data_IF_539689095211
#
_entry.id   IF_539689095211
#
_cell.length_a   1.000
_cell.length_b   1.000
_cell.length_c   1.000
_cell.angle_alpha   90.00
_cell.angle_beta   90.00
_cell.angle_gamma   90.00
#
_symmetry.space_group_name_H-M   'P 1'
#
loop_
_entity.id
_entity.type
_entity.pdbx_description
1 polymer ?
#
# COMPACT_ATOMS: atom_id res chain seq x y z
N UNK A 1 -40.98 -57.50 -35.89
CA UNK A 1 -39.22 -57.51 -35.61
C UNK A 1 -39.50 -56.01 -34.61
N UNK A 2 -38.29 -56.90 -33.56
CA UNK A 2 -37.70 -55.93 -32.41
C UNK A 2 -37.99 -54.71 -31.95
N UNK A 3 -38.21 -55.07 -30.82
CA UNK A 3 -38.36 -53.63 -29.90
C UNK A 3 -36.97 -53.17 -29.86
N UNK A 4 -36.82 -51.70 -29.59
CA UNK A 4 -35.98 -51.13 -28.43
C UNK A 4 -36.46 -49.67 -28.03
N UNK A 5 -37.40 -49.98 -26.44
CA UNK A 5 -37.52 -48.62 -25.85
C UNK A 5 -36.04 -48.33 -25.04
N UNK A 6 -35.68 -47.51 -25.02
CA UNK A 6 -34.69 -46.95 -24.57
C UNK A 6 -35.11 -45.95 -23.20
N UNK A 7 -34.62 -46.63 -21.71
CA UNK A 7 -34.64 -46.16 -20.66
C UNK A 7 -33.40 -45.87 -20.05
N UNK A 8 -33.33 -44.16 -20.05
CA UNK A 8 -32.20 -43.56 -19.90
C UNK A 8 -32.09 -43.58 -18.43
N UNK A 9 -30.80 -44.54 -18.06
CA UNK A 9 -30.85 -44.09 -16.18
C UNK A 9 -29.64 -42.62 -15.70
N UNK A 10 -30.61 -42.09 -15.21
CA UNK A 10 -30.06 -40.82 -14.25
C UNK A 10 -28.91 -41.35 -13.73
N UNK A 11 -28.09 -41.70 -13.50
CA UNK A 11 -27.06 -41.72 -12.43
C UNK A 11 -27.11 -40.61 -11.75
N UNK A 12 -27.71 -40.67 -10.62
CA UNK A 12 -27.21 -39.22 -9.75
C UNK A 12 -26.04 -39.68 -9.36
N UNK A 13 -24.89 -39.11 -9.37
CA UNK A 13 -23.86 -39.28 -8.50
C UNK A 13 -23.77 -38.17 -7.39
N UNK A 14 -24.67 -38.88 -5.86
CA UNK A 14 -24.18 -38.01 -5.33
C UNK A 14 -22.68 -38.07 -3.95
N UNK A 15 -22.44 -37.01 -4.65
CA UNK A 15 -21.05 -36.55 -4.36
C UNK A 15 -21.34 -36.61 -2.92
N UNK A 16 -21.38 -37.49 -1.95
CA UNK A 16 -20.77 -37.32 -0.12
C UNK A 16 -20.16 -36.29 0.41
N UNK A 17 -20.22 -35.00 -0.26
CA UNK A 17 -19.13 -34.45 0.63
C UNK A 17 -19.11 -34.72 1.85
N UNK A 18 -18.14 -35.14 2.92
CA UNK A 18 -18.20 -35.49 3.73
C UNK A 18 -17.51 -33.98 4.59
N UNK A 19 -19.05 -33.54 5.34
CA UNK A 19 -18.45 -32.37 6.25
C UNK A 19 -17.36 -32.82 7.04
N UNK A 20 -16.58 -32.07 6.85
CA UNK A 20 -15.35 -32.51 8.34
C UNK A 20 -16.08 -32.44 9.52
N UNK A 21 -15.71 -33.83 10.54
CA UNK A 21 -16.48 -34.05 12.10
C UNK A 21 -16.54 -32.81 13.16
N UNK A 22 -17.45 -32.18 13.71
CA UNK A 22 -16.60 -31.02 14.42
C UNK A 22 -15.99 -31.42 15.30
N UNK A 23 -14.78 -30.59 15.06
CA UNK A 23 -13.55 -30.90 15.92
C UNK A 23 -14.23 -30.46 17.24
N UNK A 24 -14.11 -31.46 18.22
CA UNK A 24 -14.86 -31.16 19.80
C UNK A 24 -13.44 -30.01 20.22
N UNK A 25 -14.17 -28.79 21.40
CA UNK A 25 -13.52 -28.17 21.40
C UNK A 25 -13.24 -28.68 23.20
N UNK A 26 -11.50 -28.30 23.39
CA UNK A 26 -10.69 -28.37 24.20
C UNK A 26 -10.11 -27.68 24.82
N UNK A 27 -10.82 -27.63 26.24
CA UNK A 27 -10.71 -26.27 27.44
C UNK A 27 -9.61 -26.35 28.12
N UNK A 28 -9.26 -27.38 27.55
CA UNK A 28 -7.52 -27.74 28.23
C UNK A 28 -6.26 -26.39 28.00
N UNK A 29 -5.33 -26.26 29.33
CA UNK A 29 -4.62 -25.20 29.14
C UNK A 29 -3.15 -26.18 28.31
N UNK A 30 -2.18 -25.47 27.58
CA UNK A 30 -1.51 -26.79 26.99
C UNK A 30 -0.06 -26.01 28.02
N UNK A 31 0.79 -26.80 28.27
CA UNK A 31 1.93 -26.57 28.90
C UNK A 31 3.02 -27.07 27.90
N UNK A 32 3.45 -26.27 27.12
CA UNK A 32 4.37 -26.75 26.82
C UNK A 32 5.65 -26.48 26.85
N UNK A 33 6.71 -27.69 27.40
CA UNK A 33 7.83 -27.62 27.95
C UNK A 33 9.07 -27.51 27.03
N UNK A 34 8.92 -27.38 26.01
CA UNK A 34 10.37 -26.99 25.27
C UNK A 34 10.46 -25.67 24.68
N UNK A 35 9.30 -24.93 24.79
CA UNK A 35 9.37 -23.63 24.31
C UNK A 35 8.74 -22.91 26.00
N UNK A 36 8.68 -23.94 26.98
CA UNK A 36 8.40 -23.24 27.90
C UNK A 36 7.37 -22.41 28.19
N UNK A 37 6.07 -22.10 27.28
CA UNK A 37 5.42 -21.48 27.43
C UNK A 37 3.70 -21.94 27.71
N UNK A 38 2.74 -21.14 27.67
CA UNK A 38 1.67 -21.63 28.49
C UNK A 38 0.31 -21.39 27.26
N UNK A 39 -0.15 -22.30 26.45
CA UNK A 39 -1.30 -21.84 25.58
C UNK A 39 -3.09 -22.30 25.91
N UNK A 40 -3.17 -21.52 25.76
CA UNK A 40 -4.93 -21.46 26.21
C UNK A 40 -6.01 -21.77 25.28
N UNK A 41 -7.02 -22.13 25.78
CA UNK A 41 -7.82 -22.26 24.51
C UNK A 41 -8.76 -21.07 24.93
N UNK A 42 -9.13 -21.27 23.31
CA UNK A 42 -9.77 -19.99 22.85
C UNK A 42 -11.51 -20.26 22.59
N UNK A 43 -12.04 -20.17 22.71
CA UNK A 43 -13.59 -20.29 22.85
C UNK A 43 -14.79 -20.51 21.55
N UNK A 44 -14.70 -21.27 20.70
CA UNK A 44 -15.25 -20.97 19.90
C UNK A 44 -16.53 -19.83 19.46
N UNK A 45 -17.24 -19.35 20.48
CA UNK A 45 -17.85 -18.52 20.77
C UNK A 45 -17.41 -17.26 20.28
N UNK A 46 -15.78 -16.47 20.81
CA UNK A 46 -15.39 -15.88 20.89
C UNK A 46 -14.90 -15.67 19.34
N UNK A 47 -15.46 -16.26 17.96
CA UNK A 47 -14.83 -16.83 17.12
C UNK A 47 -16.15 -16.31 16.29
N UNK A 48 -17.24 -16.62 16.52
CA UNK A 48 -18.55 -16.63 15.66
C UNK A 48 -18.94 -15.67 14.83
N UNK A 49 -18.36 -14.14 15.36
CA UNK A 49 -18.68 -12.98 14.43
C UNK A 49 -17.32 -12.99 13.89
N UNK A 50 -16.25 -13.47 13.60
CA UNK A 50 -15.04 -13.01 12.92
C UNK A 50 -14.85 -13.50 11.06
N UNK A 51 -14.30 -13.36 10.53
CA UNK A 51 -13.89 -13.66 9.67
C UNK A 51 -13.71 -14.89 9.29
N UNK A 52 -14.49 -15.59 8.30
CA UNK A 52 -14.22 -17.01 7.74
C UNK A 52 -12.66 -17.79 7.78
N UNK A 53 -11.98 -17.19 7.43
CA UNK A 53 -10.64 -17.14 7.76
C UNK A 53 -9.75 -17.58 9.03
N UNK A 54 -10.23 -16.15 9.34
CA UNK A 54 -9.78 -16.58 11.29
C UNK A 54 -10.59 -17.64 11.69
N UNK A 55 -11.89 -18.10 11.83
CA UNK A 55 -12.24 -19.25 12.33
C UNK A 55 -11.55 -20.32 12.21
N UNK A 56 -11.52 -20.28 10.43
CA UNK A 56 -11.23 -21.88 9.89
C UNK A 56 -9.25 -21.89 10.15
N UNK A 57 -8.30 -20.85 10.45
CA UNK A 57 -7.59 -20.69 10.91
C UNK A 57 -7.48 -21.51 12.96
N UNK A 58 -8.39 -20.61 14.02
CA UNK A 58 -8.51 -20.77 14.97
C UNK A 58 -8.95 -22.65 15.04
N UNK A 59 -9.70 -23.32 14.19
CA UNK A 59 -10.12 -24.54 13.88
C UNK A 59 -9.14 -25.48 13.74
N UNK A 60 -8.54 -25.08 12.79
CA UNK A 60 -6.90 -25.55 12.22
C UNK A 60 -5.69 -26.37 12.95
N UNK A 61 -6.03 -24.78 14.02
CA UNK A 61 -5.25 -24.92 15.36
C UNK A 61 -5.77 -25.43 16.51
N UNK A 62 -6.87 -26.17 16.82
CA UNK A 62 -7.51 -26.89 17.78
C UNK A 62 -7.76 -25.94 18.57
N UNK A 63 -8.60 -25.05 18.29
CA UNK A 63 -9.11 -23.48 19.22
C UNK A 63 -7.83 -23.29 20.47
N UNK A 64 -6.41 -23.19 19.80
CA UNK A 64 -5.85 -22.58 20.89
C UNK A 64 -5.17 -21.42 20.64
N UNK A 65 -4.71 -20.80 21.09
CA UNK A 65 -3.62 -19.16 21.29
C UNK A 65 -2.60 -19.66 19.70
N UNK A 66 -2.36 -18.72 19.09
CA UNK A 66 -1.14 -18.60 18.06
C UNK A 66 -0.04 -17.64 18.26
N UNK A 67 -0.25 -16.70 18.89
CA UNK A 67 0.36 -15.91 19.08
C UNK A 67 1.46 -15.69 20.52
N UNK A 68 1.16 -17.13 21.23
CA UNK A 68 2.12 -17.55 22.33
C UNK A 68 3.34 -17.21 22.45
N UNK A 69 4.44 -17.04 21.42
CA UNK A 69 5.76 -16.35 21.02
C UNK A 69 6.31 -15.50 21.15
N UNK A 70 7.17 -14.37 21.94
CA UNK A 70 6.81 -13.08 22.17
C UNK A 70 7.81 -12.44 20.20
N UNK A 71 8.63 -13.69 19.85
CA UNK A 71 9.16 -13.49 18.71
C UNK A 71 8.67 -13.05 17.43
N UNK A 72 7.21 -13.67 17.21
CA UNK A 72 5.71 -13.68 16.52
C UNK A 72 5.27 -12.16 17.06
N UNK A 73 4.41 -11.76 18.15
CA UNK A 73 4.35 -10.71 18.07
C UNK A 73 5.11 -9.34 17.98
N UNK A 74 6.08 -9.14 18.16
CA UNK A 74 7.20 -8.26 18.30
C UNK A 74 7.42 -8.05 16.46
N UNK A 75 7.73 -8.99 15.64
CA UNK A 75 7.75 -8.80 14.77
C UNK A 75 6.17 -8.31 13.67
N UNK A 76 4.86 -8.61 14.72
CA UNK A 76 3.54 -8.03 13.97
C UNK A 76 3.75 -6.86 14.35
N UNK A 77 4.55 -6.12 15.72
CA UNK A 77 4.03 -4.93 16.02
C UNK A 77 5.00 -3.91 15.28
N UNK A 78 6.24 -4.77 15.03
CA UNK A 78 7.04 -4.06 13.77
C UNK A 78 6.65 -3.63 13.11
N UNK A 79 6.28 -4.44 12.08
CA UNK A 79 5.27 -4.59 10.70
C UNK A 79 4.33 -3.40 10.87
N UNK A 80 3.52 -3.44 11.86
CA UNK A 80 2.18 -2.20 12.02
C UNK A 80 3.09 -1.19 12.21
N UNK A 81 4.03 -1.00 13.29
CA UNK A 81 4.48 0.65 12.78
C UNK A 81 5.51 0.85 11.61
N UNK A 82 6.01 0.17 10.98
CA UNK A 82 6.55 0.38 9.58
C UNK A 82 5.76 0.40 8.42
N UNK A 83 4.42 0.37 8.65
CA UNK A 83 3.50 0.47 7.30
C UNK A 83 3.36 1.31 7.05
N UNK A 84 4.14 2.87 7.90
CA UNK A 84 3.65 4.15 7.01
C UNK A 84 5.02 4.05 6.25
N UNK A 85 5.80 3.73 6.10
CA UNK A 85 6.97 3.72 4.93
C UNK A 85 6.06 3.05 3.67
N UNK A 86 5.03 1.90 3.49
CA UNK A 86 4.02 1.66 2.90
C UNK A 86 3.12 2.53 2.21
N UNK A 87 3.45 3.69 3.26
CA UNK A 87 1.70 4.84 2.86
C UNK A 87 0.56 3.94 3.65
N UNK A 88 0.79 3.12 4.45
CA UNK A 88 -0.31 3.01 5.42
C UNK A 88 -0.02 3.83 6.95
N UNK A 89 -1.38 3.93 7.61
CA UNK A 89 -1.62 4.79 8.86
C UNK A 89 -1.47 3.49 9.94
N UNK A 90 -0.59 3.10 10.55
CA UNK A 90 0.02 2.35 12.16
C UNK A 90 -1.49 2.55 12.69
N UNK A 91 -2.42 3.61 12.96
CA UNK A 91 -3.20 3.71 13.64
C UNK A 91 -4.29 2.89 12.58
N UNK A 92 -4.60 2.86 12.09
CA UNK A 92 -5.72 1.49 11.62
C UNK A 92 -5.46 0.14 11.78
N UNK A 93 -4.53 0.20 12.63
CA UNK A 93 -4.32 -0.98 12.85
C UNK A 93 -4.13 -1.07 14.63
N UNK A 94 -4.89 -0.27 15.17
CA UNK A 94 -5.14 -0.28 17.15
C UNK A 94 -3.13 -0.18 17.67
N UNK A 95 -2.49 -0.04 17.35
CA UNK A 95 -1.28 -0.17 17.48
C UNK A 95 -1.26 0.54 18.97
N UNK A 96 -2.04 1.74 19.47
CA UNK A 96 -1.12 2.39 20.83
C UNK A 96 -2.12 1.22 21.30
N UNK A 97 -3.04 0.22 21.40
CA UNK A 97 -4.13 -0.80 21.84
C UNK A 97 -3.16 -1.97 22.34
N UNK A 98 -2.50 -2.29 21.07
CA UNK A 98 -2.17 -3.63 20.91
C UNK A 98 -0.67 -3.59 21.79
N UNK A 99 0.04 -2.06 21.93
CA UNK A 99 1.38 -1.87 22.63
C UNK A 99 1.12 -1.66 24.21
N UNK A 100 0.12 -1.22 24.90
CA UNK A 100 -0.47 -0.93 26.26
C UNK A 100 -0.69 -2.77 26.53
N UNK A 101 -1.39 -3.17 26.22
CA UNK A 101 -1.35 -4.60 25.96
C UNK A 101 -0.43 -6.00 26.10
N UNK A 102 0.59 -5.32 24.84
CA UNK A 102 2.33 -6.06 24.69
C UNK A 102 2.62 -5.69 26.27
N UNK A 103 2.84 -4.41 27.00
CA UNK A 103 3.46 -4.02 27.99
C UNK A 103 3.27 -4.52 29.22
N UNK A 104 2.08 -4.78 29.45
CA UNK A 104 1.41 -5.71 30.28
C UNK A 104 0.65 -7.18 30.18
N UNK A 105 1.46 -7.75 29.40
CA UNK A 105 0.72 -8.76 29.02
C UNK A 105 1.23 -9.94 30.36
N UNK A 106 2.07 -10.54 30.77
CA UNK A 106 2.31 -10.89 31.90
C UNK A 106 1.47 -10.79 32.99
N UNK A 107 0.86 -9.92 32.97
CA UNK A 107 -0.11 -9.16 34.00
C UNK A 107 -1.56 -9.38 33.62
N UNK A 108 -1.69 -9.71 32.54
CA UNK A 108 -3.26 -9.95 32.20
C UNK A 108 -3.39 -11.33 32.34
N UNK A 109 -5.37 -11.56 32.99
CA UNK A 109 -5.70 -12.87 32.89
C UNK A 109 -5.83 -13.21 31.79
N UNK A 110 -5.96 -14.63 31.85
CA UNK A 110 -5.98 -15.45 30.57
C UNK A 110 -7.12 -15.15 29.63
N UNK A 111 -8.38 -14.45 29.79
CA UNK A 111 -9.16 -14.36 29.24
C UNK A 111 -8.83 -12.69 28.41
N UNK A 112 -8.13 -12.08 28.63
CA UNK A 112 -7.58 -10.87 28.32
C UNK A 112 -6.32 -11.25 27.38
N UNK A 113 -5.77 -12.36 27.25
CA UNK A 113 -5.13 -13.42 26.99
C UNK A 113 -5.25 -13.96 25.32
N UNK A 114 -6.74 -14.08 25.62
CA UNK A 114 -7.47 -14.73 24.65
C UNK A 114 -8.25 -13.73 23.79
N UNK A 115 -8.50 -12.52 24.18
CA UNK A 115 -8.90 -11.60 23.66
C UNK A 115 -7.66 -10.69 22.56
N UNK A 116 -6.43 -10.45 23.23
CA UNK A 116 -5.27 -10.02 22.60
C UNK A 116 -5.08 -10.67 21.39
N UNK A 117 -4.83 -12.58 21.65
CA UNK A 117 -4.73 -13.35 20.47
C UNK A 117 -5.38 -13.34 18.99
N UNK A 118 -6.77 -12.64 19.43
CA UNK A 118 -7.92 -12.60 18.48
C UNK A 118 -7.32 -11.47 18.00
N UNK A 119 -7.10 -10.22 18.37
CA UNK A 119 -6.97 -8.94 18.40
C UNK A 119 -5.76 -8.67 17.09
N UNK A 120 -4.49 -9.48 17.81
CA UNK A 120 -3.49 -9.59 17.05
C UNK A 120 -3.23 -10.36 14.89
N UNK A 121 -4.78 -11.57 15.53
CA UNK A 121 -5.03 -12.19 14.08
C UNK A 121 -5.94 -11.16 13.07
N UNK A 122 -6.74 -10.56 13.80
CA UNK A 122 -7.14 -9.92 13.00
C UNK A 122 -7.03 -8.41 12.20
N UNK A 123 -5.49 -7.82 13.20
CA UNK A 123 -4.98 -7.11 12.63
C UNK A 123 -3.67 -7.51 11.76
N UNK A 124 -2.92 -8.77 11.71
CA UNK A 124 -2.26 -9.29 10.26
C UNK A 124 -3.58 -9.57 9.75
N UNK A 125 -4.55 -9.84 9.18
CA UNK A 125 -5.21 -10.14 8.11
C UNK A 125 -5.64 -8.68 7.50
N UNK A 126 -6.21 -8.09 8.60
CA UNK A 126 -6.49 -6.69 7.91
C UNK A 126 -4.97 -5.94 7.30
N UNK A 127 -4.08 -5.89 7.57
CA UNK A 127 -2.70 -5.39 7.11
C UNK A 127 -2.13 -6.25 6.10
N UNK A 128 -2.45 -7.46 6.20
CA UNK A 128 -2.05 -8.72 4.86
C UNK A 128 -2.93 -8.41 3.79
N UNK A 129 -4.20 -8.00 3.97
CA UNK A 129 -5.49 -7.60 2.54
C UNK A 129 -4.44 -5.94 2.19
N UNK A 130 -4.56 -5.33 3.27
CA UNK A 130 -4.23 -3.53 2.50
C UNK A 130 -2.62 -3.56 2.16
N UNK A 131 -1.85 -4.50 2.44
CA UNK A 131 -0.65 -4.75 1.65
C UNK A 131 -0.93 -5.31 0.27
N UNK A 132 -1.11 -6.25 0.17
CA UNK A 132 -1.74 -6.94 -0.93
C UNK A 132 -2.87 -6.37 -2.07
N UNK A 133 -3.62 -6.31 -1.88
CA UNK A 133 -4.59 -5.54 -2.56
C UNK A 133 -5.36 -4.20 -2.14
N UNK A 134 -4.50 -3.20 -1.30
CA UNK A 134 -5.11 -2.17 -1.12
C UNK A 134 -6.26 -1.96 0.01
N UNK A 135 -5.88 -0.57 0.68
CA UNK A 135 -7.17 -0.44 1.33
C UNK A 135 -8.58 0.09 0.47
N UNK A 136 -8.54 0.46 -0.53
CA UNK A 136 -9.46 1.20 -1.23
C UNK A 136 -9.84 -0.48 -2.57
N UNK A 137 -11.17 0.07 -2.88
CA UNK A 137 -11.56 -0.70 -4.43
C UNK A 137 -11.58 0.73 -5.19
N UNK A 138 -10.82 0.07 -5.95
CA UNK A 138 -10.83 1.29 -7.34
C UNK A 138 -12.01 1.18 -8.11
N UNK A 139 -12.84 0.37 -7.76
CA UNK A 139 -13.97 0.62 -8.96
C UNK A 139 -15.20 1.32 -7.96
N UNK A 140 -14.90 1.97 -7.18
CA UNK A 140 -15.62 2.56 -6.72
C UNK A 140 -14.82 4.03 -6.83
N UNK A 141 -14.06 3.87 -6.82
CA UNK A 141 -13.21 5.39 -7.15
C UNK A 141 -13.24 5.88 -8.60
N UNK A 142 -13.31 5.10 -9.47
CA UNK A 142 -12.89 4.94 -11.24
C UNK A 142 -14.15 4.21 -11.69
N UNK A 143 -14.80 4.88 -12.67
CA UNK A 143 -15.61 3.99 -13.57
C UNK A 143 -14.80 3.43 -14.53
N UNK A 144 -13.70 3.79 -15.08
CA UNK A 144 -13.22 3.17 -16.28
C UNK A 144 -11.53 1.93 -15.65
N UNK A 145 -12.11 1.17 -14.60
CA UNK A 145 -11.35 0.25 -13.80
C UNK A 145 -11.63 -1.02 -13.87
N UNK A 146 -10.56 -2.14 -14.95
CA UNK A 146 -11.02 -3.12 -15.39
C UNK A 146 -10.19 -4.36 -15.06
N UNK A 147 -9.45 -4.12 -13.89
CA UNK A 147 -8.22 -4.81 -13.62
C UNK A 147 -9.19 -5.87 -12.53
N UNK A 148 -8.98 -7.17 -12.44
CA UNK A 148 -9.56 -8.42 -11.45
C UNK A 148 -8.89 -8.09 -10.00
N UNK A 149 -9.67 -7.75 -8.84
CA UNK A 149 -9.41 -8.05 -7.60
C UNK A 149 -8.16 -9.18 -7.30
N UNK A 150 -7.44 -8.63 -6.68
CA UNK A 150 -6.16 -9.44 -6.08
C UNK A 150 -6.81 -10.66 -4.78
N UNK A 151 -6.51 -11.39 -4.84
CA UNK A 151 -7.34 -12.46 -3.35
C UNK A 151 -6.06 -13.19 -3.21
N UNK A 152 -6.40 -13.34 -1.67
CA UNK A 152 -5.20 -13.63 -0.65
C UNK A 152 -5.92 -14.87 -0.09
N UNK A 153 -5.13 -16.29 0.25
CA UNK A 153 -5.57 -16.92 1.07
C UNK A 153 -4.80 -16.71 2.54
N UNK A 154 -5.38 -15.90 3.70
CA UNK A 154 -4.83 -15.49 4.62
C UNK A 154 -4.65 -17.06 5.73
N UNK A 155 -5.48 -17.70 5.59
CA UNK A 155 -5.35 -18.72 6.60
C UNK A 155 -4.06 -19.39 6.28
N UNK A 156 -3.93 -19.90 5.33
CA UNK A 156 -2.57 -20.80 5.02
C UNK A 156 -1.05 -19.31 4.96
N UNK A 157 -1.55 -18.55 4.95
CA UNK A 157 -0.76 -17.44 5.14
C UNK A 157 0.29 -17.37 6.44
N UNK A 158 -1.03 -16.83 7.44
CA UNK A 158 -0.49 -17.07 8.46
C UNK A 158 -0.07 -18.28 9.67
N UNK A 159 -0.36 -19.16 9.21
CA UNK A 159 0.14 -20.51 9.59
C UNK A 159 1.42 -20.38 9.36
N UNK A 160 1.88 -20.19 8.00
CA UNK A 160 3.14 -20.15 7.46
C UNK A 160 4.30 -19.00 8.92
N UNK A 161 3.56 -18.11 8.38
CA UNK A 161 4.50 -16.84 9.15
C UNK A 161 4.33 -17.10 11.28
N UNK A 162 3.60 -18.03 11.29
CA UNK A 162 3.34 -17.96 13.06
C UNK A 162 4.16 -19.45 13.12
N UNK A 163 3.92 -20.19 12.19
CA UNK A 163 4.84 -21.89 12.55
C UNK A 163 6.40 -21.82 12.00
N UNK A 164 6.65 -21.01 11.30
CA UNK A 164 8.18 -20.93 10.38
C UNK A 164 8.59 -19.51 10.96
N UNK A 165 7.99 -18.76 11.89
CA UNK A 165 8.62 -17.52 12.34
C UNK A 165 8.87 -16.66 11.72
N UNK A 166 8.30 -16.36 10.20
CA UNK A 166 8.59 -15.52 9.20
C UNK A 166 7.08 -14.71 8.84
N UNK A 167 6.64 -13.97 10.32
CA UNK A 167 5.95 -12.86 10.04
C UNK A 167 6.36 -11.79 9.18
N UNK A 168 7.45 -11.04 9.47
CA UNK A 168 7.73 -9.73 8.59
C UNK A 168 8.43 -10.59 6.78
N UNK A 169 8.45 -11.40 6.49
CA UNK A 169 8.62 -12.21 5.03
C UNK A 169 7.67 -12.45 4.77
N UNK A 170 6.20 -13.00 4.91
CA UNK A 170 5.06 -13.20 5.02
C UNK A 170 4.70 -11.64 4.34
N UNK A 171 4.81 -10.78 5.21
CA UNK A 171 4.70 -9.00 4.70
C UNK A 171 5.21 -9.06 3.47
N UNK A 172 6.61 -9.17 3.82
CA UNK A 172 7.42 -8.65 2.55
C UNK A 172 6.83 -9.27 0.85
N UNK A 173 6.50 -10.71 1.16
CA UNK A 173 5.64 -11.22 -0.22
C UNK A 173 4.69 -10.09 -1.19
N UNK A 174 3.74 -9.46 0.27
CA UNK A 174 2.64 -9.20 -0.34
C UNK A 174 2.84 -7.85 -0.86
N UNK A 175 3.89 -7.47 -0.64
CA UNK A 175 4.12 -5.84 -1.20
C UNK A 175 4.19 -5.92 -2.60
N UNK A 176 3.65 -5.13 -3.67
CA UNK A 176 4.09 -5.22 -4.89
C UNK A 176 5.71 -4.48 -5.34
N UNK A 177 5.99 -5.75 -5.84
CA UNK A 177 7.54 -6.24 -6.31
C UNK A 177 8.38 -5.50 -7.34
N UNK A 178 8.07 -4.07 -7.57
CA UNK A 178 8.68 -3.17 -8.80
C UNK A 178 8.99 -1.89 -8.30
N UNK A 179 10.04 -1.87 -8.89
CA UNK A 179 11.35 -0.82 -8.98
C UNK A 179 9.86 1.00 -8.10
N UNK A 180 9.40 0.88 -9.10
CA UNK A 180 8.74 2.43 -8.48
C UNK A 180 7.92 2.47 -7.28
N UNK A 181 7.08 1.05 -6.85
CA UNK A 181 6.78 0.93 -6.06
C UNK A 181 8.03 1.48 -4.37
N UNK A 182 9.12 0.98 -4.76
CA UNK A 182 10.45 0.85 -3.73
C UNK A 182 11.35 2.03 -4.24
N UNK A 183 11.19 2.89 -5.47
CA UNK A 183 11.04 4.21 -5.59
C UNK A 183 10.32 5.51 -4.88
N UNK A 184 8.87 4.81 -4.22
CA UNK A 184 8.27 5.93 -4.01
C UNK A 184 8.11 5.26 -2.45
N UNK A 185 8.30 4.35 -1.65
CA UNK A 185 8.77 4.18 -0.42
C UNK A 185 10.00 5.47 0.29
N UNK A 186 10.99 4.96 -0.54
CA UNK A 186 12.14 5.60 -0.57
C UNK A 186 12.32 7.12 -0.67
N UNK A 187 11.40 7.67 -1.72
CA UNK A 187 10.82 9.38 -1.81
C UNK A 187 10.06 9.45 -0.32
N UNK A 188 8.94 8.94 -0.07
CA UNK A 188 8.41 9.18 1.24
C UNK A 188 9.56 9.52 2.54
N UNK A 189 10.40 8.50 2.88
CA UNK A 189 11.31 8.71 3.57
C UNK A 189 12.08 10.17 3.50
N UNK A 190 12.32 9.93 2.36
CA UNK A 190 13.26 11.58 1.61
C UNK A 190 12.24 12.80 2.09
N UNK A 191 10.97 12.41 1.54
CA UNK A 191 10.43 13.93 2.13
C UNK A 191 10.19 13.84 3.10
N UNK A 192 9.98 13.30 4.07
CA UNK A 192 9.47 13.04 5.64
C UNK A 192 10.92 14.49 6.52
N UNK A 193 12.00 14.25 5.91
CA UNK A 193 13.54 14.65 6.60
C UNK A 193 13.19 16.29 5.83
N UNK A 194 12.32 16.72 5.63
CA UNK A 194 12.20 18.20 5.02
C UNK A 194 11.25 18.90 6.21
N UNK A 195 11.84 20.26 6.42
CA UNK A 195 11.18 20.74 7.44
C UNK A 195 9.86 21.31 6.87
N UNK A 196 8.59 21.21 7.69
CA UNK A 196 7.58 21.51 8.56
C UNK A 196 6.71 23.42 7.82
N UNK A 197 7.30 23.45 6.48
CA UNK A 197 7.30 25.16 6.42
C UNK A 197 5.44 25.39 5.80
N UNK A 198 4.92 26.08 6.38
CA UNK A 198 3.67 26.93 5.83
C UNK A 198 4.33 27.94 4.90
N UNK A 199 4.05 27.41 3.62
CA UNK A 199 4.09 28.53 2.35
C UNK A 199 3.04 29.57 2.20
N UNK A 200 3.06 30.64 2.33
CA UNK A 200 2.26 31.50 1.65
C UNK A 200 1.60 31.21 0.64
N UNK A 201 0.44 31.08 -0.08
CA UNK A 201 0.60 30.95 -1.71
C UNK A 201 1.19 32.22 -2.26
N UNK A 202 1.46 31.78 -3.91
CA UNK A 202 2.44 33.03 -4.41
C UNK A 202 1.10 32.92 -5.48
N UNK A 203 0.68 34.20 -6.08
CA UNK A 203 -0.15 34.66 -6.71
C UNK A 203 0.58 35.99 -7.58
N UNK A 204 0.12 35.68 -8.89
CA UNK A 204 0.52 36.81 -9.50
C UNK A 204 -0.32 37.03 -10.72
N UNK A 205 -0.77 38.53 -11.64
CA UNK A 205 -1.53 38.38 -12.33
C UNK A 205 -1.07 38.40 -13.86
N UNK A 206 0.35 38.46 -13.94
CA UNK A 206 0.58 37.56 -15.17
C UNK A 206 1.66 37.25 -14.68
N UNK A 207 1.93 36.33 -16.27
CA UNK A 207 3.07 35.80 -16.29
C UNK A 207 4.73 36.23 -15.43
N UNK A 208 5.58 35.62 -15.24
CA UNK A 208 7.07 35.97 -15.28
C UNK A 208 8.07 35.42 -15.56
N UNK A 209 8.78 36.12 -16.77
CA UNK A 209 9.86 35.78 -17.36
C UNK A 209 10.97 36.66 -17.22
N UNK A 210 11.68 35.65 -17.34
CA UNK A 210 13.73 36.33 -17.39
C UNK A 210 14.05 37.53 -17.25
N UNK A 211 14.45 38.25 -16.22
CA UNK A 211 14.66 39.49 -16.18
C UNK A 211 13.36 40.40 -15.45
N UNK A 212 12.54 39.92 -15.54
CA UNK A 212 11.52 40.08 -14.54
C UNK A 212 11.79 41.12 -13.25
N UNK A 213 11.44 41.96 -12.43
CA UNK A 213 11.55 41.97 -10.83
C UNK A 213 10.61 42.46 -10.35
N UNK A 214 10.16 41.41 -9.24
CA UNK A 214 8.97 41.36 -8.68
C UNK A 214 9.09 41.08 -7.24
N UNK A 215 8.48 41.67 -6.10
CA UNK A 215 8.65 40.92 -4.39
C UNK A 215 8.60 39.19 -4.33
N UNK A 216 7.14 38.92 -5.47
CA UNK A 216 6.85 37.37 -4.77
C UNK A 216 8.51 36.56 -5.22
N UNK A 217 9.52 36.98 -6.50
CA UNK A 217 10.19 36.51 -6.69
C UNK A 217 11.64 35.83 -5.94
N UNK A 218 11.37 36.68 -4.56
CA UNK A 218 11.82 35.81 -3.34
C UNK A 218 11.09 34.57 -2.64
N UNK A 219 9.71 34.93 -2.57
CA UNK A 219 8.84 33.59 -2.27
C UNK A 219 8.87 32.19 -3.47
N UNK A 220 9.31 32.84 -4.88
CA UNK A 220 9.21 31.76 -5.62
C UNK A 220 10.95 30.77 -5.23
N UNK A 221 11.89 31.57 -5.51
CA UNK A 221 13.48 31.08 -4.90
C UNK A 221 13.49 30.10 -3.83
N UNK A 222 12.85 31.27 -2.54
CA UNK A 222 12.86 30.12 -1.54
C UNK A 222 11.92 29.13 -1.22
N UNK A 223 10.70 28.54 -2.49
CA UNK A 223 10.03 27.40 -2.53
C UNK A 223 10.95 26.32 -3.85
N UNK A 224 11.50 27.19 -4.99
CA UNK A 224 12.72 26.26 -5.69
C UNK A 224 14.03 26.00 -4.43
N UNK A 225 14.14 26.23 -3.76
CA UNK A 225 15.24 25.94 -2.67
C UNK A 225 15.03 24.79 -1.83
N UNK A 226 13.38 24.98 -1.15
CA UNK A 226 13.18 24.05 -0.49
C UNK A 226 12.90 22.29 -1.18
N UNK A 227 12.54 22.73 -2.83
CA UNK A 227 12.22 21.63 -3.36
C UNK A 227 13.82 21.08 -4.11
N UNK A 228 15.27 21.61 -3.29
CA UNK A 228 16.51 21.77 -4.19
C UNK A 228 16.74 21.77 -5.24
N UNK A 229 16.13 22.27 -5.86
CA UNK A 229 16.07 23.07 -7.66
C UNK A 229 16.83 24.33 -7.32
N UNK A 230 17.30 24.84 -6.42
CA UNK A 230 17.96 26.16 -6.10
C UNK A 230 19.05 25.76 -5.05
N UNK A 231 20.36 26.45 -5.65
CA UNK A 231 21.04 26.07 -5.13
C UNK A 231 21.78 27.44 -3.83
N UNK A 232 21.85 28.94 -5.02
CA UNK A 232 22.46 30.12 -4.56
C UNK A 232 21.56 30.56 -3.56
N UNK A 233 22.13 30.86 -1.96
CA UNK A 233 21.61 31.26 -1.13
C UNK A 233 21.43 32.52 -1.21
N UNK A 234 22.39 33.06 -1.50
CA UNK A 234 22.57 34.64 -1.30
C UNK A 234 21.70 35.43 -2.31
N UNK A 235 21.13 34.89 -3.39
CA UNK A 235 19.95 35.95 -4.46
C UNK A 235 19.21 35.39 -4.21
N UNK A 236 18.48 34.54 -2.85
CA UNK A 236 17.16 34.19 -2.46
C UNK A 236 16.50 35.71 -2.09
N UNK A 237 17.25 36.37 -1.82
CA UNK A 237 16.49 37.86 -1.24
C UNK A 237 16.29 38.66 -1.83
N UNK A 238 16.77 38.46 -2.85
CA UNK A 238 16.83 39.29 -4.23
C UNK A 238 15.17 39.02 -5.17
N UNK A 239 14.98 40.39 -6.06
CA UNK A 239 13.67 40.45 -6.35
C UNK A 239 13.89 40.24 -7.84
N UNK A 240 15.16 40.06 -8.67
CA UNK A 240 15.17 39.65 -9.97
C UNK A 240 15.21 38.30 -10.07
N UNK A 241 14.66 38.03 -11.58
CA UNK A 241 14.71 36.75 -11.68
C UNK A 241 15.79 36.61 -13.13
N UNK A 242 17.28 36.50 -12.37
CA UNK A 242 18.08 36.39 -12.95
C UNK A 242 18.36 35.04 -13.30
N UNK A 243 19.38 34.59 -14.61
CA UNK A 243 19.69 32.99 -14.87
C UNK A 243 19.62 32.22 -14.63
N UNK A 244 20.17 32.57 -13.16
CA UNK A 244 20.33 31.17 -12.19
C UNK A 244 18.85 30.54 -11.86
N UNK A 245 18.24 31.67 -11.92
CA UNK A 245 16.82 31.58 -11.02
C UNK A 245 16.16 30.92 -12.27
N UNK A 246 15.93 31.04 -13.32
CA UNK A 246 15.76 30.82 -14.84
C UNK A 246 15.94 29.51 -15.10
N UNK A 247 17.32 28.69 -15.42
CA UNK A 247 17.71 27.28 -14.38
C UNK A 247 17.04 26.74 -13.63
N UNK A 248 16.99 27.00 -12.73
CA UNK A 248 16.10 26.27 -11.53
C UNK A 248 14.81 26.44 -11.82
N UNK A 249 14.52 26.90 -12.89
CA UNK A 249 12.68 27.37 -12.93
C UNK A 249 12.46 26.00 -14.11
N UNK A 250 13.55 25.83 -15.05
CA UNK A 250 13.31 25.41 -15.86
C UNK A 250 13.62 23.63 -15.06
N UNK A 251 14.39 23.31 -14.41
CA UNK A 251 14.44 21.74 -13.70
C UNK A 251 13.30 22.00 -12.83
N UNK A 252 12.87 22.67 -12.17
CA UNK A 252 11.47 22.46 -11.44
C UNK A 252 10.41 21.64 -12.43
N UNK A 253 9.89 22.85 -13.84
CA UNK A 253 9.40 22.61 -14.47
C UNK A 253 9.40 21.07 -15.41
N UNK A 254 10.43 20.38 -15.93
CA UNK A 254 10.69 19.38 -16.31
C UNK A 254 10.24 18.03 -15.06
N UNK A 255 10.91 18.01 -13.67
CA UNK A 255 10.54 17.39 -13.25
C UNK A 255 9.24 17.12 -12.60
N UNK A 256 8.18 18.29 -13.13
CA UNK A 256 6.92 17.98 -12.52
C UNK A 256 5.96 18.04 -13.58
N UNK A 257 7.24 17.31 -15.00
CA UNK A 257 5.91 17.36 -16.05
C UNK A 257 5.45 18.73 -17.01
N UNK A 258 6.06 19.85 -16.64
CA UNK A 258 5.85 20.74 -17.35
C UNK A 258 6.76 21.37 -18.51
N UNK A 259 6.05 21.86 -19.53
CA UNK A 259 7.74 22.48 -20.21
C UNK A 259 8.46 23.25 -19.57
N UNK A 260 9.76 22.85 -19.97
CA UNK A 260 10.76 23.61 -19.48
C UNK A 260 11.23 24.80 -19.92
N UNK A 261 10.09 25.59 -20.14
CA UNK A 261 10.65 27.15 -21.03
C UNK A 261 10.78 28.19 -20.04
N UNK A 262 11.29 28.18 -18.69
CA UNK A 262 11.29 29.12 -17.92
C UNK A 262 10.54 29.84 -17.58
N UNK A 263 9.65 29.79 -17.96
CA UNK A 263 7.86 31.01 -17.92
C UNK A 263 7.13 30.40 -16.89
N UNK A 264 7.26 31.63 -15.37
CA UNK A 264 6.52 30.93 -14.65
C UNK A 264 4.41 31.31 -14.61
N UNK A 265 4.08 30.75 -15.54
CA UNK A 265 2.74 30.70 -15.59
C UNK A 265 1.77 30.36 -14.34
N UNK A 266 0.43 29.77 -14.39
CA UNK A 266 -0.28 29.44 -13.51
C UNK A 266 0.38 27.58 -13.17
N UNK A 267 0.49 26.73 -14.52
CA UNK A 267 0.60 25.66 -14.34
C UNK A 267 1.77 25.89 -12.81
N UNK A 268 3.29 26.26 -13.57
CA UNK A 268 4.59 26.17 -12.82
C UNK A 268 4.34 27.04 -11.05
N UNK A 269 2.91 27.81 -11.10
CA UNK A 269 2.95 28.62 -9.78
C UNK A 269 1.54 27.32 -8.92
N UNK A 270 1.14 26.91 -9.76
CA UNK A 270 0.20 25.36 -8.93
C UNK A 270 1.30 24.68 -8.19
N UNK A 271 2.14 24.09 -8.89
CA UNK A 271 3.16 22.90 -8.56
C UNK A 271 4.30 23.72 -7.74
N UNK A 272 4.78 24.83 -7.38
CA UNK A 272 5.36 25.61 -6.60
C UNK A 272 4.69 25.92 -5.11
N UNK A 273 3.23 26.04 -5.60
CA UNK A 273 2.08 26.40 -4.17
C UNK A 273 2.18 24.95 -3.68
N UNK A 274 2.28 23.34 -4.32
CA UNK A 274 2.07 22.55 -3.65
C UNK A 274 2.74 22.36 -2.30
N UNK A 275 2.39 22.05 -1.27
CA UNK A 275 2.73 21.71 -0.11
C UNK A 275 3.66 20.24 0.29
N UNK A 276 4.23 19.72 1.25
CA UNK A 276 4.81 18.83 1.69
C UNK A 276 4.05 17.72 1.74
N UNK A 277 2.59 18.09 2.54
CA UNK A 277 1.40 16.91 3.00
C UNK A 277 0.76 17.09 1.34
N UNK A 278 0.78 17.51 1.05
CA UNK A 278 -0.25 17.27 -0.33
C UNK A 278 0.40 16.48 -1.03
N UNK A 279 2.00 16.63 -1.55
CA UNK A 279 3.07 15.74 -1.95
C UNK A 279 2.89 14.29 -1.60
N UNK A 280 3.07 14.10 0.40
CA UNK A 280 3.22 12.93 1.08
C UNK A 280 1.63 12.37 0.72
N UNK A 281 0.34 12.63 0.51
CA UNK A 281 -1.13 12.45 0.13
C UNK A 281 -0.72 11.45 -1.38
N UNK A 282 0.25 12.33 -2.37
CA UNK A 282 0.23 11.65 -3.93
C UNK A 282 1.25 10.67 -3.69
N UNK A 283 2.56 10.81 -2.94
CA UNK A 283 2.79 9.72 -2.80
C UNK A 283 1.68 8.37 -2.38
N UNK A 284 0.90 8.64 -1.42
CA UNK A 284 -0.01 7.21 -0.70
C UNK A 284 -0.78 7.43 -1.71
N UNK A 285 -1.39 8.15 -2.35
CA UNK A 285 -2.26 7.57 -3.56
C UNK A 285 -1.19 6.48 -4.66
N UNK A 286 -0.07 6.99 -4.94
CA UNK A 286 0.56 5.94 -5.41
C UNK A 286 0.82 4.41 -5.27
N UNK A 287 1.53 4.71 -4.16
CA UNK A 287 1.52 3.22 -2.98
C UNK A 287 0.58 2.88 -3.24
N UNK A 288 -0.37 3.30 -3.15
CA UNK A 288 -1.85 2.53 -3.20
C UNK A 288 -2.16 2.21 -4.71
N UNK A 289 -1.87 2.52 -5.72
CA UNK A 289 -2.62 2.35 -7.05
C UNK A 289 -1.71 1.05 -7.23
N UNK A 290 -0.29 1.02 -6.69
CA UNK A 290 0.31 -0.20 -6.67
C UNK A 290 0.28 -1.20 -6.40
N UNK A 291 -0.62 -1.40 -5.22
CA UNK A 291 -1.16 -2.28 -4.43
C UNK A 291 -2.42 -2.80 -5.57
N UNK A 292 -2.95 -2.11 -6.43
CA UNK A 292 -4.04 -2.76 -7.24
C UNK A 292 -3.74 -3.87 -8.28
N UNK A 293 -2.41 -3.12 -8.96
CA UNK A 293 -2.03 -4.36 -10.55
C UNK A 293 -1.35 -5.42 -10.19
N UNK A 294 -1.34 -6.21 -10.74
CA UNK A 294 -1.21 -7.45 -10.54
C UNK A 294 0.24 -7.77 -9.91
N UNK A 295 0.76 -9.04 -9.22
CA UNK A 295 1.58 -8.66 -8.49
C UNK A 295 3.14 -9.23 -9.38
N UNK A 296 2.63 -10.03 -10.25
CA UNK A 296 3.44 -10.42 -11.83
C UNK A 296 3.46 -9.78 -12.71
N UNK A 297 4.13 -8.79 -13.62
CA UNK A 297 3.71 -8.43 -14.56
C UNK A 297 4.46 -9.02 -16.00
N UNK A 298 5.31 -10.04 -15.56
CA UNK A 298 6.27 -11.01 -16.37
C UNK A 298 7.83 -9.92 -16.46
N UNK A 299 8.68 -10.99 -16.81
CA UNK A 299 9.98 -10.22 -17.59
C UNK A 299 9.79 -9.43 -18.54
N UNK A 300 9.01 -9.50 -19.08
CA UNK A 300 9.06 -8.34 -20.44
C UNK A 300 7.73 -8.03 -20.17
N UNK A 301 7.11 -6.58 -20.07
CA UNK A 301 5.66 -5.89 -20.80
C UNK A 301 5.87 -4.75 -21.31
N UNK A 302 4.57 -4.20 -21.49
CA UNK A 302 4.16 -3.07 -21.84
C UNK A 302 3.40 -2.37 -20.88
N UNK A 303 3.84 -1.11 -20.47
CA UNK A 303 3.37 -0.21 -19.77
C UNK A 303 2.45 1.18 -19.78
N UNK A 304 1.23 1.45 -19.84
CA UNK A 304 1.05 2.86 -20.64
C UNK A 304 0.59 3.80 -19.01
N UNK A 305 1.66 4.35 -19.60
CA UNK A 305 0.98 5.75 -18.12
C UNK A 305 0.09 6.49 -18.64
N UNK A 306 -0.76 6.18 -18.48
CA UNK A 306 -1.90 7.18 -19.13
C UNK A 306 -2.19 8.59 -18.76
N UNK A 307 -1.67 9.28 -17.36
CA UNK A 307 -1.48 10.35 -16.86
C UNK A 307 -0.09 11.58 -17.46
N UNK A 308 0.99 10.72 -18.20
CA UNK A 308 1.97 10.80 -18.85
C UNK A 308 2.25 10.54 -20.25
N UNK A 309 0.95 10.01 -20.61
CA UNK A 309 1.12 10.28 -22.22
C UNK A 309 2.13 9.53 -22.90
N UNK A 310 2.53 7.81 -22.20
CA UNK A 310 3.95 7.33 -22.57
C UNK A 310 3.88 6.27 -22.27
N UNK A 311 4.08 5.40 -23.29
CA UNK A 311 4.40 3.74 -23.19
C UNK A 311 5.44 3.15 -23.21
N UNK A 312 5.79 2.77 -21.97
CA UNK A 312 6.83 1.56 -21.57
C UNK A 312 7.20 0.30 -22.34
N UNK A 313 8.61 -0.03 -22.43
CA UNK A 313 8.60 -1.19 -22.76
C UNK A 313 9.78 -1.46 -21.61
N UNK A 314 8.98 -2.75 -20.68
CA UNK A 314 9.61 -2.90 -19.88
C UNK A 314 10.52 -4.70 -19.95
N UNK A 315 11.67 -4.48 -19.76
CA UNK A 315 12.41 -6.11 -19.38
C UNK A 315 13.59 -5.80 -18.69
N UNK A 316 13.10 -7.06 -17.64
CA UNK A 316 14.30 -7.40 -16.37
C UNK A 316 14.10 -6.19 -15.50
N UNK A 317 12.81 -5.36 -15.75
CA UNK A 317 13.18 -4.40 -14.85
C UNK A 317 13.78 -3.07 -14.87
N UNK A 318 14.38 -3.24 -16.37
CA UNK A 318 14.81 -1.96 -17.30
C UNK A 318 13.60 -1.46 -18.53
N UNK A 319 13.42 -0.40 -18.42
CA UNK A 319 13.01 0.89 -19.33
C UNK A 319 13.55 0.85 -20.64
N UNK A 320 13.61 -1.04 -21.66
CA UNK A 320 14.07 -0.81 -22.86
C UNK A 320 13.52 0.90 -23.99
N UNK A 321 13.08 0.71 -24.13
CA UNK A 321 12.31 1.76 -24.98
C UNK A 321 11.11 2.90 -24.42
N UNK A 322 10.77 3.94 -24.80
CA UNK A 322 9.54 4.66 -24.30
C UNK A 322 9.28 5.58 -25.67
N UNK A 323 7.62 5.31 -25.68
CA UNK A 323 6.83 6.07 -26.71
C UNK A 323 6.15 6.96 -26.25
N UNK A 324 5.75 8.22 -27.20
CA UNK A 324 4.77 9.05 -26.29
C UNK A 324 3.41 8.24 -27.17
N UNK A 325 2.44 8.18 -26.59
CA UNK A 325 0.88 7.51 -27.05
C UNK A 325 -0.27 8.48 -26.57
N UNK A 326 -1.27 8.51 -27.31
CA UNK A 326 -2.57 9.52 -27.56
C UNK A 326 -3.33 8.66 -26.91
N UNK A 327 -4.23 9.25 -25.86
CA UNK A 327 -4.98 8.39 -24.71
C UNK A 327 -6.65 9.17 -25.33
N UNK A 328 -7.51 8.26 -24.73
CA UNK A 328 -9.13 8.68 -25.12
C UNK A 328 -9.00 10.44 -24.15
N UNK A 329 -9.88 11.11 -24.51
CA UNK A 329 -10.01 12.13 -23.95
C UNK A 329 -10.93 12.13 -22.38
N UNK A 330 -11.03 13.42 -21.39
CA UNK A 330 -11.95 13.35 -20.45
C UNK A 330 -13.57 12.62 -20.22
N UNK A 331 -14.11 13.07 -21.77
CA UNK A 331 -15.37 12.15 -21.76
C UNK A 331 -15.29 10.62 -22.14
N UNK A 332 -14.22 10.43 -22.82
CA UNK A 332 -14.27 8.94 -23.30
C UNK A 332 -12.75 8.13 -22.92
N UNK A 333 -12.68 8.02 -21.45
CA UNK A 333 -10.83 7.44 -21.00
C UNK A 333 -10.50 6.39 -21.41
N UNK A 334 -9.59 6.15 -21.57
CA UNK A 334 -8.49 4.89 -21.93
C UNK A 334 -9.21 3.78 -20.47
N UNK A 335 -9.39 3.00 -20.98
CA UNK A 335 -9.50 1.53 -19.46
C UNK A 335 -8.50 1.47 -19.10
N UNK A 336 -8.57 1.69 -17.56
CA UNK A 336 -7.18 0.65 -17.20
C UNK A 336 -7.39 -0.54 -17.24
N UNK A 337 -6.78 -1.70 -17.95
CA UNK A 337 -7.06 -3.25 -17.89
C UNK A 337 -5.09 -3.60 -17.82
N UNK A 338 -5.35 -4.71 -17.87
CA UNK A 338 -4.15 -5.84 -17.85
C UNK A 338 -4.36 -7.12 -19.25
N UNK A 339 -3.79 -7.56 -20.39
CA UNK A 339 -3.48 -8.31 -21.21
C UNK A 339 -2.53 -9.11 -21.36
N UNK A 340 -2.58 -9.98 -21.80
CA UNK A 340 -1.30 -10.93 -22.67
C UNK A 340 -1.32 -11.60 -23.79
#
# INVERSE_FOLDING_TARGET
MKKITFLLLILSVISCKKEPLPIAFDNSIIKDTVLNVIIRPVHPDLLSEKSDSLRLYYQKMNFHEIWYLDENRKNLINEIKFCYEDGLNPNDYEINIIEDLESKRAKLNDEDIVKYDILLTETFEKLANHLHKGKLNPKELYTDWDLKPKEIALSPLLEKGIKEKMIASTFKDLKPNHIVYQLLKKSLVEIDKFPNVTFEKISTKNKIVINDTLPEMVKIKKRLAYWKDYKNKDSIITWAYDTLTFKAVKRFQARHGLAPDGVIGIGTLKALNTTKSERIEQIFANLERWRWYPSDLGEKYLIANIPDYMLHYVKNNDTIASHRIVVGTPKRKTPILSSK
#
